data_IF_908945045026
#
_entry.id   IF_908945045026
#
_cell.length_a   1.000
_cell.length_b   1.000
_cell.length_c   1.000
_cell.angle_alpha   90.00
_cell.angle_beta   90.00
_cell.angle_gamma   90.00
#
_symmetry.space_group_name_H-M   'P 1'
#
loop_
_entity.id
_entity.type
_entity.pdbx_description
1 polymer ?
#
# COMPACT_ATOMS: atom_id res chain seq x y z
N UNK A 1 -13.45 2.92 -3.79
CA UNK A 1 -12.26 3.13 -3.63
C UNK A 1 -11.75 4.74 -3.27
N UNK A 2 -12.16 5.64 -3.22
CA UNK A 2 -11.39 7.02 -2.66
C UNK A 2 -11.79 7.12 -1.38
N UNK A 3 -12.71 6.26 -0.67
CA UNK A 3 -13.14 5.85 0.93
C UNK A 3 -11.88 5.36 1.32
N UNK A 4 -11.60 4.67 0.50
CA UNK A 4 -10.72 3.17 1.25
C UNK A 4 -8.77 4.06 1.35
N UNK A 5 -8.49 4.84 0.17
CA UNK A 5 -7.26 5.57 -0.39
C UNK A 5 -7.44 6.65 0.99
N UNK A 6 -8.47 7.79 1.08
CA UNK A 6 -8.09 8.41 2.20
C UNK A 6 -8.33 8.06 3.53
N UNK A 7 -8.11 6.55 3.77
CA UNK A 7 -7.51 6.09 5.08
C UNK A 7 -6.70 5.93 5.29
N UNK A 8 -5.56 5.52 4.41
CA UNK A 8 -4.36 5.66 4.42
C UNK A 8 -3.41 7.28 4.17
N UNK A 9 -2.00 6.63 4.93
CA UNK A 9 -1.28 7.97 4.73
C UNK A 9 -0.64 8.31 2.93
N UNK A 10 -0.16 9.48 2.95
CA UNK A 10 0.23 9.69 1.51
C UNK A 10 1.26 8.52 1.05
N UNK A 11 2.33 8.50 1.96
CA UNK A 11 3.01 7.26 1.42
C UNK A 11 2.60 5.64 1.28
N UNK A 12 1.26 5.34 2.23
CA UNK A 12 0.97 4.18 2.22
C UNK A 12 0.27 4.16 0.47
N UNK A 13 -0.49 5.54 0.51
CA UNK A 13 -1.46 5.41 -0.98
C UNK A 13 -0.39 5.21 -2.05
N UNK A 14 0.76 5.85 -1.70
CA UNK A 14 1.88 6.02 -3.07
C UNK A 14 2.00 4.03 -3.24
N UNK A 15 1.83 3.35 -2.11
CA UNK A 15 2.98 2.18 -2.08
C UNK A 15 1.86 1.50 -3.06
N UNK A 16 0.38 1.34 -2.17
CA UNK A 16 -0.44 0.64 -3.08
C UNK A 16 -0.78 0.98 -4.46
N UNK A 17 -0.62 1.88 -4.84
CA UNK A 17 -0.93 2.17 -6.33
C UNK A 17 0.23 1.51 -6.98
N UNK A 18 1.21 1.82 -6.68
CA UNK A 18 2.59 1.23 -7.76
C UNK A 18 2.24 -0.42 -7.54
N UNK A 19 2.07 -1.30 -6.04
CA UNK A 19 1.48 -2.35 -5.87
C UNK A 19 0.38 -3.05 -7.04
N UNK A 20 -0.89 -3.00 -6.86
CA UNK A 20 -1.81 -2.80 -7.50
C UNK A 20 -2.17 -2.24 -8.78
N UNK A 21 -2.57 -1.02 -8.64
CA UNK A 21 -2.36 -0.38 -10.08
C UNK A 21 -1.18 -0.50 -11.21
N UNK A 22 -0.08 -0.68 -10.76
CA UNK A 22 1.34 -0.65 -11.62
C UNK A 22 1.63 -1.77 -11.66
N UNK A 23 1.62 -2.73 -10.94
CA UNK A 23 1.41 -4.06 -10.57
C UNK A 23 2.90 -4.38 -10.86
N UNK A 24 3.55 -3.42 -9.85
CA UNK A 24 5.26 -3.51 -9.87
C UNK A 24 5.29 -4.46 -8.31
N UNK A 25 6.22 -5.12 -8.43
CA UNK A 25 7.20 -6.24 -7.79
C UNK A 25 7.22 -5.47 -6.08
N UNK A 26 7.50 -5.66 -5.01
CA UNK A 26 7.77 -5.03 -3.54
C UNK A 26 9.34 -4.30 -4.15
N UNK A 27 10.61 -5.30 -4.65
CA UNK A 27 11.90 -4.74 -5.15
C UNK A 27 11.79 -3.46 -5.88
N UNK A 28 10.87 -3.39 -6.96
CA UNK A 28 10.67 -2.25 -7.63
C UNK A 28 9.97 -1.06 -6.94
N UNK A 29 9.23 -0.95 -5.91
CA UNK A 29 8.40 -0.07 -5.33
C UNK A 29 9.79 0.33 -4.04
N UNK A 30 10.47 -0.88 -3.46
CA UNK A 30 11.39 -0.12 -2.62
C UNK A 30 12.51 0.77 -3.56
N UNK A 31 13.20 0.66 -4.82
CA UNK A 31 13.77 0.89 -5.89
C UNK A 31 13.10 2.76 -5.97
N UNK A 32 11.95 2.89 -5.76
CA UNK A 32 11.27 3.88 -6.76
C UNK A 32 10.76 4.77 -5.81
N UNK A 33 10.67 4.53 -4.52
CA UNK A 33 10.67 4.84 -3.35
C UNK A 33 11.52 5.99 -2.44
N UNK A 34 12.92 4.77 -2.86
CA UNK A 34 13.65 4.73 -2.08
C UNK A 34 14.00 4.56 -0.39
N UNK A 35 12.86 2.97 -0.39
CA UNK A 35 12.70 3.02 1.12
C UNK A 35 13.41 1.11 0.78
N UNK A 36 13.64 0.59 1.83
CA UNK A 36 14.24 -0.91 1.88
C UNK A 36 12.94 -1.67 1.77
N UNK A 37 13.13 -2.64 1.40
CA UNK A 37 12.95 -4.02 1.48
C UNK A 37 11.34 -3.87 2.31
N UNK A 38 12.24 -3.96 3.52
CA UNK A 38 11.47 -4.52 4.80
C UNK A 38 10.21 -3.40 4.66
N UNK A 39 10.92 -2.30 4.96
CA UNK A 39 10.20 -0.99 5.15
C UNK A 39 8.82 -0.82 4.11
N UNK A 40 8.47 -1.31 2.69
CA UNK A 40 8.08 -1.38 1.27
C UNK A 40 7.05 -2.60 1.78
N UNK A 41 7.50 -3.79 1.92
CA UNK A 41 6.42 -4.94 2.76
C UNK A 41 5.37 -4.17 3.85
N UNK A 42 5.85 -4.05 4.94
CA UNK A 42 5.30 -3.86 5.97
C UNK A 42 3.97 -2.46 5.71
N UNK A 43 4.60 -1.56 5.36
CA UNK A 43 3.93 -0.58 4.20
C UNK A 43 2.50 -1.02 3.93
N UNK A 44 2.57 -2.43 2.93
CA UNK A 44 1.81 -3.06 2.43
C UNK A 44 0.67 -3.48 2.84
N UNK A 45 1.43 -4.76 3.92
CA UNK A 45 0.82 -5.31 5.01
C UNK A 45 -0.15 -4.49 5.88
N UNK A 46 0.43 -3.31 6.32
CA UNK A 46 -0.78 -2.40 6.81
C UNK A 46 -1.65 -1.74 6.43
N UNK A 47 -1.49 -1.34 4.98
CA UNK A 47 -2.18 -0.45 4.39
C UNK A 47 -3.15 -1.48 3.73
N UNK A 48 -3.20 -2.95 3.59
CA UNK A 48 -4.48 -3.95 3.77
C UNK A 48 -4.97 -4.62 4.71
N UNK A 49 -4.35 -4.34 5.80
CA UNK A 49 -5.05 -4.46 7.10
C UNK A 49 -6.49 -3.47 7.15
N UNK A 50 -6.11 -2.27 6.96
CA UNK A 50 -6.80 -1.29 7.15
C UNK A 50 -8.21 -1.76 5.97
N UNK A 51 -7.75 -1.67 4.86
CA UNK A 51 -8.53 -2.09 3.64
C UNK A 51 -9.30 -3.31 4.19
N UNK A 52 -8.94 -4.23 4.39
CA UNK A 52 -9.38 -5.65 5.07
C UNK A 52 -10.64 -5.42 5.62
N UNK A 53 -10.41 -4.50 7.07
CA UNK A 53 -11.04 -3.69 8.27
C UNK A 53 -12.35 -3.30 7.54
N UNK A 54 -11.76 -2.49 6.79
CA UNK A 54 -13.29 -1.68 6.39
C UNK A 54 -14.43 -2.66 5.58
N UNK A 55 -13.68 -3.68 4.28
CA UNK A 55 -14.71 -4.76 4.00
C UNK A 55 -15.20 -5.99 5.03
N UNK A 56 -14.10 -6.14 6.28
CA UNK A 56 -15.01 -6.93 6.87
C UNK A 56 -16.51 -6.26 7.93
N UNK A 57 -16.41 -5.22 8.08
CA UNK A 57 -17.42 -4.43 8.12
C UNK A 57 -18.87 -5.16 8.29
N UNK A 58 -19.01 -5.19 6.29
CA UNK A 58 -20.14 -5.85 6.00
C UNK A 58 -20.64 -6.88 6.78
#
# INVERSE_FOLDING_TARGET
VHAMMSSLTTRQREIVYYRYIKDMSIDEISKITDMNYQSVSNSIQRALGRVRNLFKRE
#
